data_IF_170959742763
#
_entry.id   IF_170959742763
#
_cell.length_a   1.000
_cell.length_b   1.000
_cell.length_c   1.000
_cell.angle_alpha   90.00
_cell.angle_beta   90.00
_cell.angle_gamma   90.00
#
_symmetry.space_group_name_H-M   'P 1'
#
loop_
_entity.id
_entity.type
_entity.pdbx_description
1 polymer ?
#
# COMPACT_ATOMS: atom_id res chain seq x y z
N UNK A 1 -14.13 -21.38 -3.77
CA UNK A 1 -14.83 -20.78 -2.78
C UNK A 1 -15.23 -21.07 -1.88
N UNK A 2 -15.60 -21.90 -1.36
CA UNK A 2 -16.37 -22.86 -0.33
C UNK A 2 -15.19 -22.86 0.81
N UNK A 3 -14.45 -23.80 0.27
CA UNK A 3 -12.85 -24.17 0.97
C UNK A 3 -12.20 -23.39 1.68
N UNK A 4 -12.32 -21.99 0.48
CA UNK A 4 -11.33 -21.21 1.17
C UNK A 4 -12.07 -20.28 2.36
N UNK A 5 -13.08 -20.19 2.72
CA UNK A 5 -14.86 -19.49 3.56
C UNK A 5 -14.24 -20.14 5.16
N UNK A 6 -14.59 -21.54 4.51
CA UNK A 6 -14.46 -22.63 5.60
C UNK A 6 -13.18 -22.27 6.41
N UNK A 7 -11.98 -22.30 5.64
CA UNK A 7 -10.33 -22.00 6.21
C UNK A 7 -10.11 -20.79 6.81
N UNK A 8 -10.76 -19.89 6.15
CA UNK A 8 -10.89 -18.26 6.57
C UNK A 8 -11.81 -18.02 8.30
N UNK A 9 -12.88 -19.21 7.95
CA UNK A 9 -13.92 -19.02 9.25
C UNK A 9 -13.58 -19.74 10.48
N UNK A 10 -12.24 -21.08 10.36
CA UNK A 10 -11.87 -21.17 11.21
C UNK A 10 -10.72 -20.58 11.85
N UNK A 11 -10.22 -19.61 11.33
CA UNK A 11 -9.04 -18.48 11.82
C UNK A 11 -9.25 -17.66 12.65
N UNK A 12 -10.93 -17.17 11.61
CA UNK A 12 -11.79 -16.20 12.71
C UNK A 12 -12.48 -16.69 13.94
N UNK A 13 -12.90 -17.96 13.85
CA UNK A 13 -13.27 -18.75 15.31
C UNK A 13 -12.49 -18.78 16.23
N UNK A 14 -10.52 -18.58 15.77
CA UNK A 14 -9.88 -19.32 17.25
C UNK A 14 -9.25 -17.88 17.00
N UNK A 15 -9.41 -16.90 16.87
CA UNK A 15 -8.61 -15.46 17.29
C UNK A 15 -9.57 -14.52 17.43
N UNK A 16 -10.74 -14.81 16.92
CA UNK A 16 -11.41 -13.16 16.49
C UNK A 16 -13.41 -13.79 17.47
N UNK A 17 -13.64 -14.59 17.54
CA UNK A 17 -14.68 -14.88 17.90
C UNK A 17 -14.79 -14.85 19.39
N UNK A 18 -13.97 -15.24 20.50
CA UNK A 18 -13.79 -14.89 21.32
C UNK A 18 -14.24 -13.51 21.90
N UNK A 19 -13.63 -12.64 21.19
CA UNK A 19 -13.47 -10.97 21.23
C UNK A 19 -15.00 -10.64 20.77
N UNK A 20 -15.75 -11.48 19.99
CA UNK A 20 -17.02 -10.66 18.84
C UNK A 20 -17.51 -9.85 20.11
N UNK A 21 -18.14 -10.27 21.16
CA UNK A 21 -19.20 -9.50 22.28
C UNK A 21 -18.41 -8.34 22.67
N UNK A 22 -16.97 -8.12 22.48
CA UNK A 22 -16.42 -7.14 23.41
C UNK A 22 -15.88 -6.05 22.28
N UNK A 23 -15.90 -6.77 20.85
CA UNK A 23 -15.88 -5.56 20.37
C UNK A 23 -17.11 -4.79 19.72
N UNK A 24 -18.17 -5.49 19.77
CA UNK A 24 -19.81 -4.75 19.33
C UNK A 24 -20.26 -4.13 20.68
N UNK A 25 -19.97 -4.31 22.10
CA UNK A 25 -20.25 -3.76 23.42
C UNK A 25 -18.96 -2.38 23.29
N UNK A 26 -18.04 -2.27 22.86
CA UNK A 26 -17.10 -1.11 22.42
C UNK A 26 -17.10 -0.24 21.69
N UNK A 27 -18.36 -0.39 20.58
CA UNK A 27 -18.64 0.12 19.45
C UNK A 27 -17.45 0.17 18.74
N UNK A 28 -16.43 -0.85 18.14
CA UNK A 28 -15.05 -0.95 17.57
C UNK A 28 -15.37 -0.53 15.96
N UNK A 29 -14.64 0.59 15.52
CA UNK A 29 -15.02 0.79 14.04
C UNK A 29 -13.46 0.09 13.43
N UNK A 30 -12.18 0.40 14.18
CA UNK A 30 -11.14 0.12 13.65
C UNK A 30 -10.35 -1.26 14.27
N UNK A 31 -9.70 -2.20 13.75
CA UNK A 31 -8.82 -3.35 14.29
C UNK A 31 -7.20 -2.81 13.97
N UNK A 32 -6.35 -2.95 15.03
CA UNK A 32 -5.32 -2.63 14.56
C UNK A 32 -4.49 -3.96 15.00
N UNK A 33 -3.91 -4.78 14.28
CA UNK A 33 -3.44 -6.46 14.01
C UNK A 33 -1.57 -5.54 14.41
N UNK A 34 -1.57 -6.65 15.24
CA UNK A 34 0.37 -6.68 15.99
C UNK A 34 0.34 -8.30 15.31
N UNK A 35 0.90 -8.21 14.27
CA UNK A 35 1.11 -10.33 14.15
C UNK A 35 2.42 -10.49 13.84
N UNK A 36 2.38 -11.74 14.76
CA UNK A 36 4.24 -12.57 14.48
C UNK A 36 3.95 -13.91 14.10
N UNK A 37 4.87 -14.46 13.44
CA UNK A 37 5.16 -15.42 13.17
C UNK A 37 4.50 -16.04 11.92
N UNK A 38 3.80 -17.02 12.06
CA UNK A 38 3.22 -17.65 10.47
C UNK A 38 1.59 -16.29 10.49
N UNK A 39 1.37 -15.89 11.62
CA UNK A 39 -0.17 -15.03 11.56
C UNK A 39 0.24 -13.55 10.32
N UNK A 40 1.72 -13.30 10.02
CA UNK A 40 2.09 -12.08 9.37
C UNK A 40 1.78 -12.53 7.75
N UNK A 41 1.45 -13.61 7.78
CA UNK A 41 1.22 -14.34 6.13
C UNK A 41 0.07 -14.23 5.79
N UNK A 42 -0.99 -14.34 7.05
CA UNK A 42 -2.53 -14.68 7.16
C UNK A 42 -2.94 -12.85 6.94
N UNK A 43 -4.09 -12.48 5.49
CA UNK A 43 -4.43 -11.65 5.53
C UNK A 43 -5.75 -11.69 6.58
N UNK A 44 -5.77 -10.35 7.39
CA UNK A 44 -7.24 -10.59 8.59
C UNK A 44 -8.00 -10.15 7.94
N UNK A 45 -8.52 -9.41 6.75
CA UNK A 45 -8.95 -8.36 5.49
C UNK A 45 -10.55 -9.62 5.14
N UNK A 46 -9.57 -10.79 5.01
CA UNK A 46 -10.63 -11.94 4.38
C UNK A 46 -10.96 -13.17 5.69
N UNK A 47 -10.55 -12.71 6.91
CA UNK A 47 -10.82 -13.62 7.63
C UNK A 47 -12.66 -13.58 8.33
N UNK A 48 -13.16 -14.43 7.62
CA UNK A 48 -14.65 -14.76 7.39
C UNK A 48 -15.76 -15.37 8.79
N UNK A 49 -16.46 -14.86 8.86
CA UNK A 49 -17.52 -14.73 10.24
C UNK A 49 -18.58 -15.97 10.73
N UNK A 50 -18.87 -16.16 9.34
CA UNK A 50 -19.94 -17.45 8.83
C UNK A 50 -20.60 -16.26 7.96
N UNK A 51 -20.60 -14.94 7.73
CA UNK A 51 -21.34 -14.20 7.10
C UNK A 51 -20.88 -13.04 6.26
N UNK A 52 -19.92 -12.47 6.59
CA UNK A 52 -19.68 -11.36 6.27
C UNK A 52 -17.94 -11.45 6.22
N UNK A 53 -16.73 -11.07 5.86
CA UNK A 53 -15.68 -10.91 5.88
C UNK A 53 -15.12 -9.80 6.54
N UNK A 54 -14.18 -10.01 7.37
CA UNK A 54 -13.72 -8.73 8.32
C UNK A 54 -13.78 -7.38 8.14
N UNK A 55 -13.22 -6.85 6.30
CA UNK A 55 -13.18 -6.18 5.88
C UNK A 55 -14.47 -5.43 5.88
N UNK A 56 -15.71 -6.03 5.96
CA UNK A 56 -16.86 -5.75 5.49
C UNK A 56 -17.50 -4.97 6.86
N UNK A 57 -16.97 -5.44 7.94
CA UNK A 57 -17.48 -5.12 9.37
C UNK A 57 -15.93 -3.86 9.92
N UNK A 58 -15.27 -3.79 9.94
CA UNK A 58 -14.08 -2.99 10.54
C UNK A 58 -12.88 -2.48 9.59
N UNK A 59 -12.74 -1.49 9.43
CA UNK A 59 -11.81 -0.61 9.18
C UNK A 59 -10.45 -1.47 9.83
N UNK A 60 -9.30 -1.89 9.20
CA UNK A 60 -8.35 -3.04 9.14
C UNK A 60 -7.23 -2.13 8.89
N UNK A 61 -5.61 -2.36 10.15
CA UNK A 61 -4.82 -1.74 9.69
C UNK A 61 -3.47 -3.05 10.55
N UNK A 62 -2.21 -3.31 10.07
CA UNK A 62 -1.50 -4.22 10.34
C UNK A 62 0.05 -3.31 10.71
N UNK A 63 0.31 -3.17 12.08
CA UNK A 63 1.81 -2.84 12.31
C UNK A 63 2.60 -3.70 12.70
N UNK A 64 3.82 -3.19 12.68
CA UNK A 64 4.69 -4.32 13.49
C UNK A 64 5.31 -3.96 14.76
N UNK A 65 4.92 -3.36 15.21
CA UNK A 65 4.27 -2.62 16.51
C UNK A 65 4.01 -1.45 17.63
N UNK A 66 3.14 -1.41 18.18
CA UNK A 66 2.20 -0.68 18.47
C UNK A 66 3.09 0.48 18.91
N UNK A 67 4.31 0.97 19.19
CA UNK A 67 4.61 1.71 19.20
C UNK A 67 4.76 3.01 18.06
N UNK A 68 4.36 2.10 17.29
CA UNK A 68 5.22 3.05 15.64
C UNK A 68 3.64 3.50 14.97
N UNK A 69 2.28 3.05 15.71
CA UNK A 69 0.92 3.75 15.60
C UNK A 69 1.27 4.86 16.09
N UNK A 70 1.18 6.16 14.75
CA UNK A 70 1.29 7.58 14.81
C UNK A 70 -0.16 8.35 15.53
N UNK A 71 0.20 9.11 16.60
CA UNK A 71 -0.80 9.62 17.41
C UNK A 71 -2.15 10.28 16.26
N UNK A 72 -3.34 10.13 16.09
CA UNK A 72 -3.96 10.94 15.53
C UNK A 72 -3.86 12.03 15.38
N UNK A 73 -3.72 12.79 14.61
CA UNK A 73 -3.70 14.41 13.79
C UNK A 73 -4.56 14.22 13.04
N UNK A 74 -5.40 15.78 13.34
CA UNK A 74 -6.14 16.02 12.25
C UNK A 74 -5.54 16.18 10.49
N UNK A 75 -6.15 15.32 10.28
CA UNK A 75 -5.42 15.36 8.31
C UNK A 75 -5.88 16.93 8.19
N UNK A 76 -5.08 17.34 7.79
CA UNK A 76 -5.24 19.05 7.18
C UNK A 76 -5.27 18.64 5.62
N UNK A 77 -6.64 19.63 5.46
CA UNK A 77 -7.18 19.21 4.01
C UNK A 77 -6.15 19.85 3.10
N UNK A 78 -5.70 21.09 3.48
CA UNK A 78 -4.53 21.47 2.71
C UNK A 78 -3.84 20.76 2.18
N UNK A 79 -3.20 19.49 2.48
CA UNK A 79 -2.70 18.63 2.39
C UNK A 79 -2.55 17.63 1.22
N UNK A 80 -4.01 17.66 0.45
CA UNK A 80 -4.57 16.34 -0.61
C UNK A 80 -3.53 16.53 -1.38
N UNK A 81 -2.34 17.32 -1.81
CA UNK A 81 -1.49 16.70 -2.81
C UNK A 81 -0.63 14.94 -2.81
N UNK A 82 -0.96 14.55 -4.16
CA UNK A 82 -0.37 13.86 -4.80
C UNK A 82 0.46 13.64 -5.99
N UNK A 83 1.95 12.86 -5.40
CA UNK A 83 2.98 12.68 -6.76
C UNK A 83 2.38 11.03 -6.80
N UNK A 84 2.27 11.26 -8.57
CA UNK A 84 1.20 9.75 -9.30
C UNK A 84 2.19 9.61 -10.03
N UNK A 85 2.77 8.23 -9.95
CA UNK A 85 3.99 7.71 -10.66
C UNK A 85 3.25 6.21 -11.68
N UNK A 86 3.33 6.21 -12.64
CA UNK A 86 3.44 5.00 -12.90
C UNK A 86 3.52 4.27 -14.57
N UNK A 87 3.90 2.86 -14.32
CA UNK A 87 4.03 2.25 -16.19
C UNK A 87 2.44 1.67 -16.80
N UNK A 88 1.92 1.96 -17.66
CA UNK A 88 0.99 0.78 -18.37
C UNK A 88 1.06 0.19 -19.42
N UNK A 89 2.49 0.18 -19.97
CA UNK A 89 3.20 -0.29 -20.54
C UNK A 89 4.02 -1.74 -20.65
N UNK A 90 4.04 -2.56 -21.16
CA UNK A 90 5.10 -3.68 -21.20
C UNK A 90 6.76 -3.13 -20.80
N UNK A 91 7.23 -3.63 -20.68
CA UNK A 91 8.52 -3.09 -20.36
C UNK A 91 9.32 -4.04 -19.41
N UNK A 92 10.64 -4.21 -19.75
CA UNK A 92 12.37 -5.03 -19.70
C UNK A 92 11.35 -6.62 -19.26
N UNK A 93 10.38 -7.26 -20.11
CA UNK A 93 10.16 -8.48 -19.47
C UNK A 93 8.92 -8.43 -19.23
N UNK A 94 8.48 -7.38 -18.07
CA UNK A 94 7.28 -7.05 -17.94
C UNK A 94 6.07 -6.90 -18.45
N UNK A 95 4.55 -7.73 -18.20
CA UNK A 95 3.57 -7.39 -19.24
C UNK A 95 3.14 -6.13 -19.13
N UNK A 96 2.31 -5.48 -19.84
CA UNK A 96 1.70 -4.03 -19.77
C UNK A 96 0.71 -3.96 -18.31
N UNK A 97 0.31 -3.24 -18.01
CA UNK A 97 -0.48 -2.91 -17.35
C UNK A 97 -1.38 -1.48 -17.47
N UNK A 98 -2.68 -2.36 -18.31
CA UNK A 98 -3.85 -1.20 -18.99
C UNK A 98 -4.60 -0.44 -18.03
N UNK A 99 -4.59 -1.22 -16.54
CA UNK A 99 -5.24 -0.23 -15.57
C UNK A 99 -4.77 0.68 -15.15
N UNK A 100 -3.15 0.90 -15.17
CA UNK A 100 -2.71 2.25 -14.79
C UNK A 100 -2.99 3.07 -15.22
N UNK A 101 -2.92 3.60 -16.03
CA UNK A 101 -3.50 4.97 -16.89
C UNK A 101 -4.77 5.51 -16.43
N UNK A 102 -5.49 4.63 -17.02
CA UNK A 102 -7.16 5.31 -16.31
C UNK A 102 -7.12 5.20 -14.59
N UNK A 103 -6.68 4.69 -13.99
CA UNK A 103 -5.96 4.62 -12.76
C UNK A 103 -5.57 6.03 -12.05
N UNK A 104 -4.38 6.52 -13.00
CA UNK A 104 -3.95 7.83 -12.60
C UNK A 104 -4.68 8.64 -13.62
N UNK A 105 -5.27 8.75 -14.17
CA UNK A 105 -6.17 10.15 -14.85
C UNK A 105 -7.36 10.25 -14.17
N UNK A 106 -8.26 9.39 -13.65
CA UNK A 106 -8.99 9.28 -12.79
C UNK A 106 -9.00 10.08 -11.09
N UNK A 107 -7.48 9.57 -10.56
CA UNK A 107 -7.42 10.60 -9.64
C UNK A 107 -6.58 11.29 -9.72
N UNK A 108 -6.07 12.20 -10.86
CA UNK A 108 -5.74 13.18 -11.19
C UNK A 108 -6.82 14.32 -11.45
N UNK A 109 -8.18 14.07 -11.73
CA UNK A 109 -9.35 14.71 -11.50
C UNK A 109 -9.95 15.01 -9.90
N UNK A 110 -9.65 14.20 -9.29
CA UNK A 110 -10.24 14.36 -7.56
C UNK A 110 -9.31 15.06 -6.87
N UNK A 111 -8.15 15.24 -7.17
CA UNK A 111 -6.99 15.72 -5.91
C UNK A 111 -5.71 16.43 -6.74
N UNK A 112 -5.59 17.47 -6.44
CA UNK A 112 -4.47 18.48 -7.00
C UNK A 112 -2.98 17.29 -7.42
N UNK A 113 -2.07 17.08 -7.93
CA UNK A 113 -1.03 16.02 -8.16
C UNK A 113 -0.13 16.71 -8.90
N UNK A 114 0.96 15.85 -9.36
CA UNK A 114 2.10 15.99 -9.73
C UNK A 114 2.07 14.47 -10.82
N UNK A 115 2.51 14.69 -11.96
CA UNK A 115 2.15 13.10 -12.85
C UNK A 115 3.16 12.60 -13.59
N UNK A 116 4.20 11.46 -13.59
CA UNK A 116 4.67 10.87 -14.14
C UNK A 116 4.21 9.54 -14.64
N UNK A 117 3.88 9.75 -15.96
CA UNK A 117 3.27 8.62 -16.70
C UNK A 117 3.99 7.80 -17.63
N UNK A 118 4.69 6.64 -17.72
CA UNK A 118 5.47 6.12 -18.58
C UNK A 118 6.79 6.55 -18.98
N UNK A 119 7.26 7.08 -19.80
CA UNK A 119 8.57 7.60 -20.38
C UNK A 119 8.84 8.78 -19.43
N UNK A 120 8.25 9.57 -18.32
CA UNK A 120 8.07 9.99 -17.76
C UNK A 120 8.66 9.80 -16.09
N UNK A 121 7.86 8.33 -16.19
CA UNK A 121 8.37 7.58 -14.90
C UNK A 121 9.89 6.61 -15.14
N UNK A 122 10.57 7.65 -15.42
CA UNK A 122 11.97 7.03 -15.55
C UNK A 122 12.36 7.57 -13.59
N UNK A 123 14.02 6.95 -13.65
CA UNK A 123 14.86 6.54 -12.51
C UNK A 123 15.16 8.28 -11.96
N UNK A 124 15.23 9.14 -13.00
CA UNK A 124 15.74 10.76 -12.90
C UNK A 124 14.58 11.29 -12.13
N UNK A 125 13.51 11.09 -13.25
CA UNK A 125 12.39 12.25 -12.75
C UNK A 125 11.53 11.53 -11.47
N UNK A 126 11.61 10.56 -11.27
CA UNK A 126 11.32 9.69 -9.67
C UNK A 126 11.65 9.98 -9.14
N UNK A 127 13.43 9.97 -8.82
CA UNK A 127 14.25 10.80 -8.23
C UNK A 127 14.10 12.03 -7.90
N UNK A 128 14.28 13.11 -8.85
CA UNK A 128 14.08 14.03 -8.77
C UNK A 128 13.09 14.65 -7.60
N UNK A 129 11.41 13.97 -8.37
CA UNK A 129 10.69 14.46 -8.04
C UNK A 129 10.05 13.84 -6.38
N UNK A 130 10.35 12.71 -6.18
CA UNK A 130 10.61 12.23 -4.55
C UNK A 130 11.09 13.04 -3.59
N UNK A 131 12.48 13.81 -4.32
CA UNK A 131 12.95 14.85 -3.08
C UNK A 131 12.53 15.74 -3.01
N UNK A 132 12.30 16.88 -4.31
CA UNK A 132 11.84 17.92 -4.28
C UNK A 132 10.07 18.25 -4.38
N UNK A 133 9.52 17.37 -3.82
CA UNK A 133 8.11 17.28 -3.99
C UNK A 133 7.79 17.75 -2.36
N UNK A 134 6.93 18.26 -1.68
CA UNK A 134 6.28 18.11 -0.69
C UNK A 134 4.88 17.12 -0.37
N UNK A 135 5.09 16.63 -1.35
CA UNK A 135 3.45 16.23 -1.50
C UNK A 135 3.21 15.28 -0.55
N UNK A 136 2.44 15.43 -0.16
CA UNK A 136 2.26 14.50 1.34
C UNK A 136 1.60 12.74 0.66
N UNK A 137 1.14 12.66 -0.20
CA UNK A 137 0.73 11.11 -0.21
C UNK A 137 1.94 10.86 -1.52
N UNK A 138 2.19 9.65 -1.72
CA UNK A 138 2.83 9.27 -3.00
C UNK A 138 2.14 8.21 -3.41
N UNK A 139 1.70 7.76 -4.92
CA UNK A 139 0.94 6.67 -5.50
C UNK A 139 1.41 6.15 -6.79
N UNK A 140 2.29 5.28 -6.44
CA UNK A 140 3.23 4.19 -7.72
C UNK A 140 2.43 2.86 -7.84
N UNK A 141 2.01 3.31 -9.23
CA UNK A 141 1.82 2.06 -9.61
C UNK A 141 2.35 1.58 -11.15
N UNK A 142 2.98 0.45 -10.64
CA UNK A 142 3.81 -0.11 -11.33
C UNK A 142 4.32 -1.22 -10.93
N UNK A 143 4.97 -2.39 -11.59
CA UNK A 143 5.44 -3.64 -11.01
C UNK A 143 6.41 -3.45 -10.11
N UNK A 144 6.40 -4.11 -8.99
CA UNK A 144 7.44 -4.38 -8.44
C UNK A 144 7.33 -5.66 -7.67
N UNK A 145 8.75 -5.53 -7.14
CA UNK A 145 8.80 -6.98 -6.53
C UNK A 145 9.33 -6.55 -4.72
N UNK A 146 8.73 -7.56 -4.18
CA UNK A 146 8.89 -7.39 -2.33
C UNK A 146 9.79 -8.83 -2.04
N UNK A 147 10.95 -8.23 -1.14
CA UNK A 147 11.35 -10.10 -0.89
C UNK A 147 11.73 -9.78 0.48
N UNK A 148 11.99 -11.23 0.88
CA UNK A 148 12.83 -10.59 2.52
C UNK A 148 14.41 -10.18 2.30
N UNK A 149 14.73 -10.26 1.05
CA UNK A 149 16.17 -10.01 0.63
C UNK A 149 15.95 -8.26 -0.04
N UNK A 150 16.62 -7.17 0.27
CA UNK A 150 16.88 -6.77 -0.23
C UNK A 150 17.22 -5.88 -1.99
N UNK A 151 18.52 -7.20 -2.17
CA UNK A 151 18.42 -6.72 -3.38
C UNK A 151 17.75 -7.56 -4.35
N UNK A 152 16.33 -8.22 -3.69
CA UNK A 152 15.23 -9.14 -4.81
C UNK A 152 14.19 -7.83 -4.94
N UNK A 153 14.33 -6.83 -3.76
CA UNK A 153 13.19 -5.84 -3.79
C UNK A 153 13.08 -4.45 -4.41
N UNK A 154 12.56 -4.05 -5.53
CA UNK A 154 12.04 -3.24 -6.35
C UNK A 154 10.97 -2.57 -6.42
N UNK A 155 11.13 -1.45 -7.57
CA UNK A 155 10.07 -1.44 -8.22
C UNK A 155 10.28 -0.60 -9.70
N UNK A 156 9.46 -1.34 -10.54
CA UNK A 156 9.80 -0.74 -12.10
C UNK A 156 9.52 0.80 -12.58
N UNK A 157 10.86 0.46 -12.61
CA UNK A 157 10.99 2.71 -13.85
C UNK A 157 10.89 2.20 -14.99
N UNK A 158 10.58 3.18 -15.82
CA UNK A 158 10.53 3.31 -17.16
C UNK A 158 11.88 2.60 -18.05
N UNK A 159 13.01 2.90 -17.18
CA UNK A 159 14.74 2.77 -17.84
C UNK A 159 15.07 1.59 -17.22
N UNK A 160 14.77 1.38 -15.99
CA UNK A 160 15.19 0.59 -14.62
C UNK A 160 14.81 -0.30 -13.71
N UNK A 161 15.11 -0.93 -13.00
CA UNK A 161 14.51 -1.01 -11.47
C UNK A 161 15.01 -0.15 -10.51
N UNK A 162 14.29 0.31 -9.96
CA UNK A 162 14.80 1.14 -8.56
C UNK A 162 14.73 0.45 -7.26
N UNK A 163 15.82 -0.25 -6.67
CA UNK A 163 16.28 -1.16 -6.04
C UNK A 163 15.17 -0.31 -4.61
N UNK A 164 15.30 -1.35 -3.72
CA UNK A 164 15.17 -0.66 -2.62
C UNK A 164 15.89 0.18 -1.38
N UNK A 165 17.19 0.17 -1.52
CA UNK A 165 17.93 1.20 -1.08
C UNK A 165 18.01 2.35 -1.33
N UNK A 166 17.90 2.29 -2.54
CA UNK A 166 17.92 3.60 -3.42
C UNK A 166 16.78 4.56 -3.56
N UNK A 167 15.27 3.86 -3.27
CA UNK A 167 14.04 3.83 -3.07
C UNK A 167 13.77 4.85 -1.72
N UNK A 168 15.08 3.93 0.01
CA UNK A 168 14.33 4.43 1.30
C UNK A 168 15.52 5.46 0.92
N UNK A 169 16.74 5.87 0.57
CA UNK A 169 17.36 6.99 0.47
C UNK A 169 16.63 8.15 0.19
N UNK A 170 15.86 8.14 -1.24
CA UNK A 170 15.33 9.01 -1.56
C UNK A 170 14.23 9.59 -0.85
N UNK A 171 13.47 8.67 -0.37
CA UNK A 171 12.49 8.97 0.27
C UNK A 171 12.74 9.50 1.96
N UNK A 172 14.33 9.40 2.25
CA UNK A 172 15.09 9.80 3.67
C UNK A 172 15.60 11.21 3.72
N UNK A 173 15.53 11.14 2.42
CA UNK A 173 16.51 12.85 1.80
C UNK A 173 15.52 13.53 1.50
N UNK A 174 14.19 13.56 1.16
CA UNK A 174 13.47 13.78 1.46
C UNK A 174 12.75 14.92 2.99
N UNK A 175 12.43 13.63 3.72
CA UNK A 175 12.39 14.04 5.27
C UNK A 175 13.54 15.33 5.69
N UNK A 176 14.78 14.79 5.33
CA UNK A 176 15.67 16.03 5.62
C UNK A 176 15.70 17.06 5.24
N UNK A 177 15.55 17.17 4.05
CA UNK A 177 15.39 18.61 3.31
C UNK A 177 14.06 19.01 3.10
N UNK A 178 12.72 18.76 3.17
CA UNK A 178 11.65 19.48 3.36
C UNK A 178 10.43 19.27 4.42
N UNK A 179 11.12 18.53 5.72
CA UNK A 179 10.71 18.52 6.73
C UNK A 179 9.35 17.89 7.07
N UNK A 180 9.26 17.18 5.97
CA UNK A 180 7.62 16.44 5.76
C UNK A 180 7.50 15.28 5.33
N UNK A 181 7.57 14.19 6.18
CA UNK A 181 6.60 13.32 6.22
C UNK A 181 6.05 12.86 5.64
N UNK A 182 5.86 11.81 4.80
CA UNK A 182 4.85 10.83 4.00
C UNK A 182 3.74 10.55 4.76
N UNK A 183 2.48 11.12 4.27
CA UNK A 183 1.15 10.79 5.18
C UNK A 183 0.93 9.20 4.05
N UNK A 184 0.92 9.26 3.32
CA UNK A 184 0.27 7.87 3.08
C UNK A 184 1.43 7.79 1.28
N UNK A 185 1.77 6.42 1.54
CA UNK A 185 2.32 5.61 0.41
C UNK A 185 1.51 4.24 0.19
N UNK A 186 1.15 4.79 -1.38
CA UNK A 186 0.26 3.65 -1.80
C UNK A 186 1.36 2.98 -3.35
N UNK A 187 1.03 1.94 -3.27
CA UNK A 187 2.44 0.96 -4.01
C UNK A 187 1.14 0.14 -4.62
N UNK A 188 0.54 0.33 -5.88
CA UNK A 188 -0.57 -0.28 -6.02
C UNK A 188 0.35 -1.08 -7.82
N UNK A 189 -0.32 -2.29 -8.26
CA UNK A 189 -0.02 -3.48 -8.58
C UNK A 189 1.32 -3.71 -8.43
N UNK A 190 1.65 -4.12 -7.22
CA UNK A 190 2.84 -4.97 -6.43
C UNK A 190 2.84 -6.09 -7.03
N UNK A 191 3.88 -6.80 -7.52
CA UNK A 191 4.10 -8.39 -7.47
C UNK A 191 4.71 -9.06 -6.26
N UNK A 192 3.91 -9.52 -5.00
CA UNK A 192 5.44 -9.94 -4.35
C UNK A 192 5.91 -11.31 -5.06
N UNK A 193 7.41 -11.53 -4.64
CA UNK A 193 8.07 -12.54 -4.97
C UNK A 193 6.83 -13.87 -4.75
N UNK A 194 6.66 -14.98 -5.45
CA UNK A 194 6.12 -15.64 -5.50
C UNK A 194 6.72 -16.95 -4.52
N UNK A 195 6.30 -17.47 -3.64
CA UNK A 195 6.62 -18.19 -2.72
C UNK A 195 7.99 -17.70 -1.56
N UNK A 196 8.03 -16.38 -1.28
CA UNK A 196 8.28 -15.76 -0.09
C UNK A 196 7.63 -15.00 0.98
N UNK A 197 7.45 -16.15 1.84
CA UNK A 197 6.46 -15.91 2.90
C UNK A 197 7.12 -14.54 3.97
N UNK A 198 7.84 -14.23 3.35
CA UNK A 198 8.44 -12.54 4.15
C UNK A 198 8.41 -11.73 3.16
N UNK A 199 7.75 -11.38 2.10
CA UNK A 199 7.37 -10.47 1.60
C UNK A 199 6.81 -9.28 2.05
N UNK A 200 5.95 -9.41 2.83
CA UNK A 200 5.50 -8.76 3.88
C UNK A 200 6.25 -7.61 4.42
N UNK A 201 7.30 -8.52 5.07
CA UNK A 201 8.50 -7.97 5.71
C UNK A 201 9.49 -6.70 5.00
N UNK A 202 9.14 -7.28 3.49
CA UNK A 202 10.24 -5.85 2.56
C UNK A 202 9.36 -4.72 2.23
N UNK A 203 7.95 -5.32 2.43
CA UNK A 203 7.24 -4.05 2.30
C UNK A 203 7.03 -3.31 3.75
N UNK A 204 6.89 -3.56 4.92
CA UNK A 204 7.15 -3.38 5.87
C UNK A 204 8.16 -2.43 6.15
N UNK A 205 9.29 -3.24 5.17
CA UNK A 205 10.85 -2.24 5.74
C UNK A 205 10.57 -1.14 4.59
N UNK A 206 10.13 -1.23 3.81
CA UNK A 206 10.16 0.16 2.87
C UNK A 206 9.11 1.42 3.60
N UNK A 207 8.07 0.62 3.77
CA UNK A 207 7.01 1.97 4.59
C UNK A 207 7.91 2.34 5.93
N UNK A 208 9.07 1.62 6.24
CA UNK A 208 9.50 2.19 7.82
C UNK A 208 10.66 3.49 7.14
N UNK A 209 11.44 2.82 6.53
CA UNK A 209 12.41 3.41 5.73
C UNK A 209 11.72 4.64 4.64
N UNK A 210 11.05 4.42 4.65
CA UNK A 210 9.96 5.79 3.95
C UNK A 210 9.67 6.93 5.02
N UNK A 211 9.47 6.34 6.17
CA UNK A 211 9.07 7.74 7.06
C UNK A 211 7.00 7.49 6.76
N UNK A 212 6.97 6.93 6.26
CA UNK A 212 5.46 6.88 5.32
C UNK A 212 4.51 6.95 6.85
N UNK A 213 3.79 7.55 7.03
CA UNK A 213 2.64 7.32 8.28
C UNK A 213 1.64 6.31 7.66
N UNK A 214 1.55 5.84 6.71
CA UNK A 214 0.60 4.63 6.13
C UNK A 214 0.95 4.40 5.29
N UNK A 215 1.03 2.94 4.99
CA UNK A 215 1.02 2.12 3.53
C UNK A 215 0.06 1.56 3.04
N UNK A 216 -0.45 1.32 1.95
CA UNK A 216 -1.16 0.30 1.12
C UNK A 216 -0.56 0.26 0.37
N UNK A 217 -0.36 -1.45 0.20
CA UNK A 217 0.46 -2.24 -0.76
C UNK A 217 -0.46 -3.89 -0.85
N UNK A 218 -0.06 -4.03 -1.73
CA UNK A 218 -1.16 -5.94 -2.12
C UNK A 218 0.28 -6.36 -1.39
N UNK A 219 -0.44 -7.73 -0.78
CA UNK A 219 0.13 -8.61 -0.36
C UNK A 219 0.71 -9.93 -1.29
N UNK A 220 0.09 -10.11 -2.53
CA UNK A 220 0.41 -10.97 -3.19
C UNK A 220 -0.39 -10.39 -4.51
N UNK A 221 0.40 -11.20 -5.88
CA UNK A 221 -0.03 -10.92 -7.29
C UNK A 221 -2.00 -10.76 -7.03
N UNK A 222 -2.44 -9.39 -7.66
CA UNK A 222 -3.94 -8.77 -7.70
C UNK A 222 -4.06 -9.02 -9.15
N UNK A 223 -5.61 -8.37 -9.43
CA UNK A 223 -5.67 -8.87 -11.13
C UNK A 223 -5.79 -6.76 -11.20
N UNK A 224 -5.18 -6.12 -11.93
CA UNK A 224 -4.80 -4.74 -12.92
C UNK A 224 -5.86 -4.38 -12.58
N UNK A 225 -7.28 -4.49 -13.02
CA UNK A 225 -8.68 -4.41 -12.96
C UNK A 225 -9.18 -3.92 -11.60
N UNK A 226 -9.07 -5.15 -10.81
CA UNK A 226 -9.31 -5.01 -9.11
C UNK A 226 -8.85 -3.61 -8.38
N UNK A 227 -7.83 -3.73 -8.86
CA UNK A 227 -6.68 -2.92 -8.09
C UNK A 227 -7.12 -1.71 -8.72
N UNK A 228 -7.44 -1.37 -10.22
CA UNK A 228 -7.47 0.10 -10.81
C UNK A 228 -9.14 0.33 -9.85
N UNK A 229 -9.84 -0.13 -9.68
CA UNK A 229 -11.41 0.07 -9.21
C UNK A 229 -10.99 0.84 -7.64
N UNK A 230 -10.48 -0.48 -6.49
CA UNK A 230 -10.21 -0.32 -5.21
C UNK A 230 -9.39 1.35 -5.09
N UNK A 231 -8.35 1.49 -6.34
CA UNK A 231 -7.49 3.20 -5.83
C UNK A 231 -8.48 3.89 -6.13
N UNK A 232 -9.19 4.31 -7.24
CA UNK A 232 -10.20 5.05 -7.59
C UNK A 232 -11.31 5.29 -6.55
N UNK A 233 -11.64 4.53 -5.74
CA UNK A 233 -12.73 4.70 -4.48
C UNK A 233 -11.89 4.96 -3.23
N UNK A 234 -10.82 4.49 -3.03
CA UNK A 234 -10.35 4.97 -2.52
C UNK A 234 -9.88 6.79 -2.39
N UNK A 235 -9.56 6.72 -3.41
CA UNK A 235 -9.18 8.77 -3.92
C UNK A 235 -10.65 9.25 -4.02
N UNK A 236 -11.54 8.84 -4.14
CA UNK A 236 -12.97 9.30 -4.32
C UNK A 236 -13.30 9.94 -2.83
N UNK A 237 -13.43 8.41 -1.91
CA UNK A 237 -13.21 8.98 -0.57
C UNK A 237 -12.68 10.01 0.32
N UNK A 238 -10.84 9.60 -0.34
CA UNK A 238 -10.19 11.11 0.45
C UNK A 238 -10.51 12.03 0.10
N UNK A 239 -10.95 12.44 -1.39
CA UNK A 239 -11.19 13.35 -1.89
C UNK A 239 -12.61 14.32 -1.12
N UNK A 240 -13.95 13.63 -0.62
CA UNK A 240 -15.01 13.83 -0.38
C UNK A 240 -14.98 13.90 1.02
N UNK A 241 -13.90 13.68 2.22
CA UNK A 241 -13.64 14.41 3.40
C UNK A 241 -13.01 15.60 3.42
#
# INVERSE_FOLDING_TARGET
ELAFKQKSKRIYDLMLAPLAGDLVKAKTKTLVFVLDGALRNIPMSVLYDGKKYLVENYNLSLTPGLQLVPPQGETDKARSKVLLGGISEGRQGFSPLPGVKPEIESISRLIPHQKLLNQEFNNNLVSTNLVASNTPIVHLATHGQFSSKAEDTFILTWDNRLGLDRLSNLLQDRGTRSNSAIDLLVLSACQTATGDNRATLGLAGVAIKARAKSTIASLWSVSDEATQSLMINLYQNLASK
#
